data_IF_642801121621
#
_entry.id   IF_642801121621
#
_cell.length_a   1.000
_cell.length_b   1.000
_cell.length_c   1.000
_cell.angle_alpha   90.00
_cell.angle_beta   90.00
_cell.angle_gamma   90.00
#
_symmetry.space_group_name_H-M   'P 1'
#
loop_
_entity.id
_entity.type
_entity.pdbx_description
1 polymer ?
#
# COMPACT_ATOMS: atom_id res chain seq x y z
N UNK A 1 5.86 25.41 -13.14
CA UNK A 1 5.66 24.65 -12.12
C UNK A 1 3.81 24.06 -11.87
N UNK A 2 3.94 22.74 -12.05
CA UNK A 2 2.86 22.33 -11.92
C UNK A 2 2.20 22.53 -10.28
N UNK A 3 1.25 23.15 -9.76
CA UNK A 3 1.40 23.35 -8.31
C UNK A 3 -0.25 22.84 -8.48
N UNK A 4 -0.84 21.66 -7.62
CA UNK A 4 -2.07 20.89 -8.12
C UNK A 4 -2.95 21.07 -6.43
N UNK A 5 -3.71 21.86 -6.34
CA UNK A 5 -4.59 21.56 -4.97
C UNK A 5 -5.04 20.39 -5.36
N UNK A 6 -5.30 19.39 -4.05
CA UNK A 6 -5.05 18.24 -3.78
C UNK A 6 -6.47 17.31 -4.15
N UNK A 7 -7.30 18.31 -5.16
CA UNK A 7 -8.95 18.44 -5.44
C UNK A 7 -9.04 17.12 -5.90
N UNK A 8 -8.16 15.99 -6.53
CA UNK A 8 -8.40 15.10 -7.26
C UNK A 8 -7.80 13.87 -6.79
N UNK A 9 -6.48 14.00 -5.97
CA UNK A 9 -5.77 13.15 -5.53
C UNK A 9 -6.39 12.40 -4.48
N UNK A 10 -6.67 13.16 -2.89
CA UNK A 10 -7.36 12.41 -1.87
C UNK A 10 -8.65 11.77 -2.13
N UNK A 11 -9.84 12.17 -3.02
CA UNK A 11 -10.94 11.27 -3.50
C UNK A 11 -10.73 10.06 -4.13
N UNK A 12 -9.42 9.95 -5.27
CA UNK A 12 -9.06 9.18 -6.13
C UNK A 12 -8.25 7.89 -4.99
N UNK A 13 -7.10 8.58 -3.77
CA UNK A 13 -6.97 7.83 -2.86
C UNK A 13 -8.22 6.85 -2.20
N UNK A 14 -9.33 7.48 -1.58
CA UNK A 14 -10.14 6.91 -0.90
C UNK A 14 -11.10 6.16 -2.15
N UNK A 15 -11.25 6.68 -3.02
CA UNK A 15 -12.07 4.92 -4.16
C UNK A 15 -10.86 3.81 -4.04
N UNK A 16 -9.72 4.15 -3.88
CA UNK A 16 -8.92 2.75 -3.90
C UNK A 16 -8.82 2.26 -2.71
N UNK A 17 -8.82 2.91 -1.41
CA UNK A 17 -8.82 2.17 -0.60
C UNK A 17 -9.83 1.70 0.65
N UNK A 18 -11.31 2.25 0.08
CA UNK A 18 -12.61 1.79 0.98
C UNK A 18 -13.18 0.49 -0.15
N UNK A 19 -12.40 -0.01 -0.83
CA UNK A 19 -12.69 -1.35 -1.51
C UNK A 19 -13.48 -2.69 -0.74
N UNK A 20 -13.15 -3.09 0.67
CA UNK A 20 -14.00 -3.33 1.64
C UNK A 20 -14.99 -4.45 1.48
N UNK A 21 -15.81 -2.97 0.52
CA UNK A 21 -17.38 -3.60 -0.09
C UNK A 21 -17.30 -4.15 -1.15
N UNK A 22 -16.90 -3.56 -1.72
CA UNK A 22 -16.58 -3.11 -3.63
C UNK A 22 -17.99 -2.20 -4.21
N UNK A 23 -17.73 -0.92 -3.07
CA UNK A 23 -18.00 0.37 -3.42
C UNK A 23 -16.90 1.64 -3.72
N UNK A 24 -16.38 1.73 -4.47
CA UNK A 24 -15.07 2.83 -5.16
C UNK A 24 -16.92 3.45 -5.60
N UNK A 25 -17.45 3.14 -6.25
CA UNK A 25 -18.29 4.24 -7.30
C UNK A 25 -19.28 5.07 -6.26
N UNK A 26 -19.59 4.37 -4.90
CA UNK A 26 -20.40 5.04 -4.25
C UNK A 26 -19.93 6.12 -3.18
N UNK A 27 -18.52 6.19 -3.35
CA UNK A 27 -17.70 7.16 -2.59
C UNK A 27 -17.54 8.45 -3.31
N UNK A 28 -16.91 8.17 -4.76
CA UNK A 28 -16.85 9.49 -5.95
C UNK A 28 -18.40 9.85 -6.08
N UNK A 29 -19.59 9.52 -5.57
CA UNK A 29 -21.33 10.28 -6.05
C UNK A 29 -21.50 10.39 -4.72
N UNK A 30 -21.02 9.96 -3.42
CA UNK A 30 -21.23 10.94 -2.08
C UNK A 30 -20.92 12.36 -1.94
N UNK A 31 -22.15 13.22 -1.21
CA UNK A 31 -21.20 14.57 -1.07
C UNK A 31 -21.11 14.44 0.54
N UNK A 32 -20.08 14.59 0.78
CA UNK A 32 -19.29 14.85 1.80
C UNK A 32 -19.26 16.47 2.84
N UNK A 33 -19.90 17.45 1.56
CA UNK A 33 -19.68 18.74 2.21
C UNK A 33 -19.96 18.78 3.47
N UNK A 34 -21.05 18.31 3.86
CA UNK A 34 -21.83 18.22 5.67
C UNK A 34 -20.78 18.06 6.39
N UNK A 35 -19.58 17.36 5.46
CA UNK A 35 -18.70 16.36 7.00
C UNK A 35 -17.41 17.70 7.13
N UNK A 36 -17.31 18.41 6.54
CA UNK A 36 -16.21 19.66 6.56
C UNK A 36 -16.39 20.35 7.78
N UNK A 37 -15.38 20.86 8.85
CA UNK A 37 -15.66 21.15 9.99
C UNK A 37 -14.93 22.74 9.92
N UNK A 38 -15.17 23.14 8.64
CA UNK A 38 -14.57 24.87 8.43
C UNK A 38 -16.07 25.67 8.66
N UNK A 39 -15.81 26.36 9.25
CA UNK A 39 -17.02 27.40 9.61
C UNK A 39 -17.28 28.09 8.57
N UNK A 40 -18.51 28.51 8.37
CA UNK A 40 -19.17 29.15 6.95
C UNK A 40 -18.75 30.59 6.98
N UNK A 41 -18.77 31.29 8.29
CA UNK A 41 -18.30 32.49 8.57
C UNK A 41 -16.93 33.03 8.01
N UNK A 42 -15.96 31.51 8.24
CA UNK A 42 -14.43 31.80 8.07
C UNK A 42 -14.01 32.45 6.70
N UNK A 43 -14.53 31.85 5.39
CA UNK A 43 -14.60 32.34 3.84
C UNK A 43 -14.96 33.39 3.93
N UNK A 44 -15.20 34.83 4.77
CA UNK A 44 -15.61 36.00 4.74
C UNK A 44 -14.68 36.78 5.22
N UNK A 45 -13.78 36.01 5.67
CA UNK A 45 -12.44 36.94 6.42
C UNK A 45 -11.48 37.65 4.98
N UNK A 46 -10.80 38.48 5.58
CA UNK A 46 -9.66 38.13 4.91
C UNK A 46 -8.65 37.99 3.68
N UNK A 47 -8.62 37.80 2.34
CA UNK A 47 -8.25 36.45 1.99
C UNK A 47 -6.30 36.95 2.81
N UNK A 48 -5.68 35.43 2.30
CA UNK A 48 -4.15 35.26 2.92
C UNK A 48 -3.82 36.21 1.77
N UNK A 49 -2.32 37.21 2.26
CA UNK A 49 -1.63 37.91 1.25
C UNK A 49 -0.87 36.76 0.83
N UNK A 50 -0.55 36.61 -0.62
CA UNK A 50 0.26 35.45 -1.98
C UNK A 50 1.64 34.95 -1.03
N UNK A 51 2.41 35.97 -0.41
CA UNK A 51 3.47 35.50 0.23
C UNK A 51 3.33 33.82 1.37
N UNK A 52 2.53 34.56 2.01
CA UNK A 52 2.03 32.88 2.72
C UNK A 52 0.86 32.17 2.57
N UNK A 53 0.00 32.19 1.34
CA UNK A 53 -0.82 31.39 0.87
C UNK A 53 -0.13 29.91 0.13
N UNK A 54 1.35 30.02 -0.25
CA UNK A 54 1.65 28.64 -0.87
C UNK A 54 2.14 27.72 0.14
N UNK A 55 2.54 28.55 1.37
CA UNK A 55 3.62 27.71 2.02
C UNK A 55 2.04 27.24 3.00
N UNK A 56 1.32 27.81 2.89
CA UNK A 56 -0.33 27.24 3.63
C UNK A 56 -1.05 26.14 3.02
N UNK A 57 -0.87 25.88 1.62
CA UNK A 57 -1.63 25.23 1.05
C UNK A 57 -0.52 23.79 0.85
N UNK A 58 0.93 24.14 0.56
CA UNK A 58 1.51 23.05 0.86
C UNK A 58 1.51 22.25 2.16
N UNK A 59 1.56 23.28 3.33
CA UNK A 59 1.13 22.52 4.39
C UNK A 59 0.25 22.07 4.87
N UNK A 60 -1.10 22.40 3.93
CA UNK A 60 -2.12 21.21 4.06
C UNK A 60 -2.36 20.00 2.89
N UNK A 61 -1.43 20.39 1.95
CA UNK A 61 -1.02 19.13 1.15
C UNK A 61 -0.09 17.92 1.86
N UNK A 62 0.43 18.30 2.77
CA UNK A 62 1.28 17.36 3.76
C UNK A 62 0.51 16.75 4.99
N UNK A 63 -0.35 17.42 5.39
CA UNK A 63 -1.35 17.37 6.66
C UNK A 63 -2.42 15.97 5.63
N UNK A 64 -3.14 16.35 4.53
CA UNK A 64 -3.72 15.34 3.73
C UNK A 64 -3.01 13.94 3.54
N UNK A 65 -2.07 14.00 2.64
CA UNK A 65 -1.52 12.87 2.58
C UNK A 65 -0.50 12.62 3.92
N UNK A 66 -0.09 12.88 5.23
CA UNK A 66 0.39 12.29 6.19
C UNK A 66 -1.22 11.62 6.74
N UNK A 67 -2.29 12.10 6.74
CA UNK A 67 -3.14 11.76 7.16
C UNK A 67 -4.48 10.41 6.59
N UNK A 68 -3.56 10.19 5.06
CA UNK A 68 -4.30 9.12 4.22
C UNK A 68 -2.95 8.38 4.56
N UNK A 69 -1.14 8.14 4.63
CA UNK A 69 -0.57 7.85 4.93
C UNK A 69 -0.78 7.14 6.15
N UNK A 70 -1.73 7.26 7.53
CA UNK A 70 -2.08 6.67 8.54
C UNK A 70 -3.25 5.75 8.12
N UNK A 71 -4.41 5.93 7.04
CA UNK A 71 -5.58 4.95 6.71
C UNK A 71 -4.76 3.64 6.22
N UNK A 72 -3.55 4.44 5.07
CA UNK A 72 -2.79 3.09 4.88
C UNK A 72 -1.66 1.74 5.46
N UNK A 73 -1.32 2.65 6.25
CA UNK A 73 -0.59 2.07 7.64
C UNK A 73 -1.02 0.52 7.49
N UNK A 74 -0.14 -0.53 6.92
CA UNK A 74 -0.22 -2.00 6.89
C UNK A 74 -1.15 -2.66 8.42
N UNK A 75 -0.47 -1.73 9.52
CA UNK A 75 -0.28 -2.18 11.01
C UNK A 75 -2.05 -2.08 10.84
N UNK A 76 -3.01 -1.10 10.03
CA UNK A 76 -4.48 -0.73 10.59
C UNK A 76 -5.29 -1.29 9.17
N UNK A 77 -4.12 -2.67 8.91
CA UNK A 77 -4.90 -3.58 7.55
C UNK A 77 -6.30 -4.61 8.46
N UNK A 78 -6.91 -4.28 9.73
CA UNK A 78 -7.63 -5.23 10.47
C UNK A 78 -8.57 -4.53 10.29
N UNK A 79 -9.55 -5.97 10.37
CA UNK A 79 -10.98 -5.44 10.14
C UNK A 79 -11.73 -4.55 11.94
N UNK A 80 -10.99 -4.71 13.17
CA UNK A 80 -11.43 -4.41 14.06
C UNK A 80 -10.85 -2.74 13.72
N UNK A 81 -10.44 -2.09 13.36
CA UNK A 81 -9.64 -0.64 12.43
C UNK A 81 -10.71 -0.08 11.79
N UNK A 82 -11.50 -0.83 11.11
CA UNK A 82 -12.39 -0.44 9.94
C UNK A 82 -13.52 0.52 10.29
N UNK A 83 -13.80 0.63 11.36
CA UNK A 83 -14.72 1.80 11.72
C UNK A 83 -14.22 3.26 12.43
N UNK A 84 -12.65 2.74 12.79
CA UNK A 84 -12.06 4.10 13.27
C UNK A 84 -11.11 4.60 11.60
N UNK A 85 -10.73 4.01 10.85
CA UNK A 85 -10.39 4.06 9.52
C UNK A 85 -11.59 5.32 8.98
N UNK A 86 -12.76 4.08 8.69
CA UNK A 86 -13.77 5.14 8.02
C UNK A 86 -14.40 6.13 8.40
N UNK A 87 -14.19 6.63 9.62
CA UNK A 87 -14.36 8.31 10.40
C UNK A 87 -13.59 8.76 9.90
N UNK A 88 -11.98 8.52 9.98
CA UNK A 88 -10.76 9.32 9.67
C UNK A 88 -11.25 9.79 8.04
N UNK A 89 -11.31 8.55 7.52
CA UNK A 89 -11.54 8.79 5.96
C UNK A 89 -12.93 9.71 5.65
N UNK A 90 -13.49 9.79 6.70
CA UNK A 90 -15.03 11.01 6.29
C UNK A 90 -14.61 11.66 6.21
N UNK A 91 -13.72 12.01 7.34
CA UNK A 91 -13.15 13.69 8.12
C UNK A 91 -12.66 14.13 6.65
N UNK A 92 -11.25 13.48 6.19
CA UNK A 92 -10.60 13.69 5.14
C UNK A 92 -11.40 14.27 3.89
N UNK A 93 -12.21 13.14 3.55
CA UNK A 93 -13.08 13.86 2.41
C UNK A 93 -13.96 14.93 2.54
N UNK A 94 -14.13 15.07 3.72
CA UNK A 94 -15.11 15.85 4.08
C UNK A 94 -14.33 17.31 3.58
N UNK A 95 -13.28 17.41 4.25
CA UNK A 95 -12.23 19.05 4.17
C UNK A 95 -11.20 18.90 2.22
N UNK A 96 -11.44 17.95 1.82
CA UNK A 96 -10.58 17.83 0.65
C UNK A 96 -12.01 18.62 -0.10
N UNK A 97 -13.42 17.82 -0.01
CA UNK A 97 -14.65 18.15 -0.81
C UNK A 97 -15.02 19.76 -0.02
N UNK A 98 -14.58 20.49 0.80
CA UNK A 98 -14.55 21.71 0.95
C UNK A 98 -14.09 22.52 0.44
N UNK A 99 -12.47 22.45 0.21
CA UNK A 99 -11.84 22.65 -0.64
C UNK A 99 -11.82 22.51 -2.48
N UNK A 100 -12.43 21.95 -2.51
CA UNK A 100 -12.83 21.34 -4.12
C UNK A 100 -14.04 22.08 -4.86
N UNK A 101 -15.36 22.33 -4.04
CA UNK A 101 -16.38 22.88 -3.76
C UNK A 101 -15.94 24.43 -4.53
N UNK A 102 -15.03 24.89 -3.07
CA UNK A 102 -14.64 26.52 -3.27
C UNK A 102 -13.68 26.82 -4.51
N UNK A 103 -12.85 25.82 -5.34
CA UNK A 103 -12.06 26.01 -5.99
C UNK A 103 -12.93 25.83 -7.59
N UNK A 104 -14.19 25.14 -7.89
CA UNK A 104 -15.19 24.87 -8.55
C UNK A 104 -15.72 26.11 -8.72
N UNK A 105 -16.23 26.80 -7.53
CA UNK A 105 -16.94 27.93 -7.75
C UNK A 105 -15.68 29.47 -7.95
N UNK A 106 -14.90 29.58 -7.44
CA UNK A 106 -13.67 30.33 -7.95
C UNK A 106 -13.59 30.19 -9.61
N UNK A 107 -12.97 28.83 -10.24
CA UNK A 107 -12.92 28.87 -11.50
C UNK A 107 -14.08 29.24 -12.19
N UNK A 108 -15.46 29.64 -12.09
CA UNK A 108 -16.18 29.32 -13.00
C UNK A 108 -16.12 30.73 -12.87
N UNK A 109 -16.40 31.65 -11.84
CA UNK A 109 -16.00 33.47 -11.99
C UNK A 109 -14.89 33.60 -12.41
N UNK A 110 -13.47 33.24 -12.46
CA UNK A 110 -12.81 33.44 -13.06
C UNK A 110 -12.94 33.15 -14.94
N UNK A 111 -13.09 32.00 -15.29
CA UNK A 111 -13.72 31.36 -16.44
C UNK A 111 -14.69 32.81 -17.14
N UNK A 112 -15.66 32.86 -16.66
CA UNK A 112 -16.51 34.17 -17.22
C UNK A 112 -15.38 35.45 -17.07
N UNK A 113 -15.12 35.77 -16.23
CA UNK A 113 -14.04 36.89 -16.35
C UNK A 113 -13.07 37.04 -17.60
N UNK A 114 -12.28 35.95 -17.66
CA UNK A 114 -11.32 36.05 -18.65
C UNK A 114 -12.21 35.76 -20.33
N UNK A 115 -13.73 35.22 -20.68
CA UNK A 115 -14.46 34.86 -21.28
C UNK A 115 -14.74 36.52 -21.89
N UNK A 116 -15.39 36.88 -21.10
CA UNK A 116 -15.71 38.45 -20.90
C UNK A 116 -14.54 39.54 -21.81
N UNK A 117 -13.29 39.26 -20.99
CA UNK A 117 -12.39 39.92 -21.89
C UNK A 117 -11.43 39.41 -23.08
N UNK A 118 -12.08 38.63 -23.35
CA UNK A 118 -11.80 38.00 -24.70
C UNK A 118 -10.38 36.72 -25.08
N UNK A 119 -10.09 36.60 -23.63
CA UNK A 119 -9.09 35.70 -23.07
C UNK A 119 -9.91 34.72 -23.18
N UNK A 120 -8.49 33.42 -23.48
CA UNK A 120 -8.42 32.31 -23.11
C UNK A 120 -8.50 31.69 -21.76
N UNK A 121 -9.51 31.26 -21.03
CA UNK A 121 -9.21 30.57 -19.80
C UNK A 121 -8.29 29.41 -20.16
N UNK A 122 -7.71 29.36 -19.15
CA UNK A 122 -6.51 27.91 -18.58
C UNK A 122 -7.93 26.85 -17.90
N UNK A 123 -7.74 25.56 -18.29
CA UNK A 123 -8.30 24.02 -18.14
C UNK A 123 -8.62 24.40 -16.20
N UNK A 124 -9.67 23.76 -16.08
CA UNK A 124 -10.03 23.60 -14.44
C UNK A 124 -8.87 22.55 -13.58
N UNK A 125 -8.31 21.85 -14.28
CA UNK A 125 -7.06 20.93 -13.75
C UNK A 125 -5.67 21.84 -13.62
N UNK A 126 -5.63 23.04 -14.63
CA UNK A 126 -4.32 23.84 -14.38
C UNK A 126 -4.67 25.19 -13.60
N UNK A 127 -6.46 25.23 -13.15
CA UNK A 127 -6.19 26.68 -12.02
C UNK A 127 -5.92 26.44 -10.71
N UNK A 128 -5.21 26.68 -10.00
CA UNK A 128 -5.62 27.13 -8.23
C UNK A 128 -6.68 27.73 -7.82
N UNK A 129 -6.49 27.24 -7.00
CA UNK A 129 -7.48 28.03 -5.63
C UNK A 129 -6.44 29.10 -5.02
N UNK A 130 -7.38 30.92 -5.38
CA UNK A 130 -6.58 31.70 -4.63
C UNK A 130 -7.22 32.49 -3.46
N UNK A 131 -8.66 32.32 -3.71
CA UNK A 131 -9.36 32.82 -2.72
C UNK A 131 -9.29 31.89 -1.34
N UNK A 132 -8.53 31.97 -0.37
CA UNK A 132 -8.18 31.00 0.59
C UNK A 132 -7.81 31.82 1.94
N UNK A 133 -8.61 31.97 3.18
CA UNK A 133 -8.41 32.94 4.29
C UNK A 133 -7.53 31.70 5.22
N UNK A 134 -6.90 32.50 5.94
CA UNK A 134 -6.57 31.94 7.33
C UNK A 134 -7.01 31.62 8.09
N UNK A 135 -8.59 31.70 8.54
CA UNK A 135 -9.30 31.16 9.33
C UNK A 135 -9.67 29.84 8.85
N UNK A 136 -10.25 29.64 7.39
CA UNK A 136 -10.62 28.80 6.72
C UNK A 136 -8.97 27.31 6.63
N UNK A 137 -8.09 28.04 6.74
CA UNK A 137 -6.63 27.31 6.85
C UNK A 137 -7.02 25.98 8.38
N UNK A 138 -7.09 27.33 9.11
CA UNK A 138 -6.65 26.96 10.63
C UNK A 138 -8.03 26.15 10.71
N UNK A 139 -9.37 26.28 10.66
CA UNK A 139 -10.11 25.18 10.85
C UNK A 139 -9.89 23.84 9.86
N UNK A 140 -9.42 23.63 9.00
CA UNK A 140 -9.17 22.79 8.30
C UNK A 140 -8.22 22.11 8.87
N UNK A 141 -6.96 22.35 8.96
CA UNK A 141 -5.79 22.40 10.31
C UNK A 141 -6.29 21.88 11.37
N UNK A 142 -6.93 22.22 12.09
CA UNK A 142 -7.61 21.66 13.29
C UNK A 142 -8.73 20.41 12.99
N UNK A 143 -9.31 20.69 12.07
CA UNK A 143 -10.06 19.25 11.58
C UNK A 143 -9.36 18.37 12.17
N UNK A 144 -8.50 17.80 10.80
CA UNK A 144 -7.40 17.20 10.52
C UNK A 144 -6.94 16.63 11.74
N UNK A 145 -5.90 17.54 12.46
CA UNK A 145 -5.84 17.14 13.80
C UNK A 145 -6.24 16.48 14.49
N UNK A 146 -7.57 17.10 15.05
CA UNK A 146 -8.69 16.50 16.02
C UNK A 146 -9.01 15.27 15.46
N UNK A 147 -9.41 15.30 14.05
CA UNK A 147 -9.87 13.61 13.51
C UNK A 147 -8.42 12.43 13.23
N UNK A 148 -7.57 12.95 13.67
CA UNK A 148 -6.36 11.96 14.06
C UNK A 148 -6.15 11.75 15.30
N UNK A 149 -6.46 12.82 16.38
CA UNK A 149 -5.91 12.51 17.45
C UNK A 149 -7.59 11.66 18.34
N UNK A 150 -8.48 11.84 17.82
CA UNK A 150 -9.27 10.86 17.95
C UNK A 150 -9.47 9.27 17.29
N UNK A 151 -8.58 9.60 15.80
CA UNK A 151 -8.19 8.00 15.04
C UNK A 151 -7.60 7.12 16.37
N UNK A 152 -6.71 7.83 16.95
CA UNK A 152 -5.36 7.50 17.82
C UNK A 152 -5.83 6.77 19.25
N UNK A 153 -6.96 7.37 19.65
CA UNK A 153 -7.46 6.98 20.58
C UNK A 153 -8.47 5.79 20.38
N UNK A 154 -9.40 5.81 19.71
CA UNK A 154 -10.11 4.31 19.25
C UNK A 154 -9.14 3.81 18.56
N UNK A 155 -7.90 3.68 18.52
CA UNK A 155 -6.98 2.83 18.10
C UNK A 155 -6.42 2.02 19.75
N UNK A 156 -5.89 3.02 20.40
CA UNK A 156 -5.81 2.63 21.64
C UNK A 156 -6.92 1.70 22.55
N UNK A 157 -7.92 2.40 22.27
CA UNK A 157 -9.36 1.77 22.81
C UNK A 157 -9.24 0.22 22.00
N UNK A 158 -9.23 0.02 21.13
CA UNK A 158 -9.41 -1.06 20.22
C UNK A 158 -8.51 -2.19 20.57
N UNK A 159 -7.29 -1.98 20.62
CA UNK A 159 -5.67 -2.48 20.68
C UNK A 159 -5.93 -3.08 22.58
N UNK A 160 -6.11 -2.06 23.40
CA UNK A 160 -6.91 -2.53 24.29
C UNK A 160 -7.60 -4.22 25.14
N UNK A 161 -8.94 -4.13 24.10
CA UNK A 161 -9.71 -5.38 23.81
C UNK A 161 -9.07 -6.25 22.91
N UNK A 162 -8.02 -6.55 21.98
CA UNK A 162 -7.25 -7.09 21.31
C UNK A 162 -5.77 -7.33 21.83
N UNK A 163 -5.51 -8.37 22.54
CA UNK A 163 -4.15 -8.53 22.96
C UNK A 163 -2.97 -8.98 21.58
N UNK A 164 -3.29 -9.31 20.98
CA UNK A 164 -2.37 -9.70 19.10
C UNK A 164 -2.64 -8.51 18.16
N UNK A 165 -3.60 -7.26 18.78
CA UNK A 165 -3.45 -6.25 17.81
C UNK A 165 -2.39 -5.29 18.81
N UNK A 166 -2.05 -5.31 19.88
CA UNK A 166 -1.17 -4.41 20.79
C UNK A 166 0.18 -4.31 20.00
N UNK A 167 0.53 -3.26 19.76
CA UNK A 167 1.65 -3.17 19.41
C UNK A 167 3.24 -3.09 20.25
N UNK A 168 3.94 -3.79 19.70
CA UNK A 168 5.19 -4.11 20.29
C UNK A 168 5.95 -2.94 20.50
N UNK A 169 6.91 -3.53 21.92
CA UNK A 169 7.94 -2.20 22.03
C UNK A 169 8.49 -2.40 20.89
N UNK A 170 9.88 -1.57 20.04
CA UNK A 170 10.52 -1.60 19.28
C UNK A 170 11.62 -2.61 19.31
N UNK A 171 12.39 -3.57 20.82
CA UNK A 171 12.95 -4.22 20.57
C UNK A 171 12.74 -5.94 20.33
N UNK A 172 11.19 -5.82 20.55
CA UNK A 172 10.19 -7.09 20.09
C UNK A 172 9.99 -7.30 18.85
N UNK A 173 9.68 -5.83 18.13
CA UNK A 173 9.44 -6.07 16.96
C UNK A 173 10.63 -6.42 15.97
N UNK A 174 11.76 -5.86 16.32
CA UNK A 174 12.75 -6.29 15.37
C UNK A 174 13.28 -7.57 15.64
N UNK A 175 12.89 -8.00 17.08
CA UNK A 175 13.34 -9.91 17.15
C UNK A 175 12.16 -10.64 16.45
N UNK A 176 10.76 -10.30 16.61
CA UNK A 176 9.66 -10.73 15.44
C UNK A 176 10.20 -10.54 13.92
N UNK A 177 10.40 -9.28 14.03
CA UNK A 177 11.24 -9.15 12.36
C UNK A 177 12.45 -10.21 11.53
N UNK A 178 13.25 -10.48 12.80
CA UNK A 178 13.81 -11.22 12.32
C UNK A 178 13.53 -12.61 12.23
N UNK A 179 12.53 -13.03 13.15
CA UNK A 179 11.58 -14.71 13.04
C UNK A 179 11.24 -14.76 11.87
N UNK A 180 10.24 -13.68 11.38
CA UNK A 180 9.99 -13.46 9.93
C UNK A 180 10.72 -13.62 8.82
N UNK A 181 12.04 -12.98 8.59
CA UNK A 181 12.75 -13.35 8.04
C UNK A 181 13.61 -14.25 7.65
N UNK A 182 13.72 -14.51 8.91
CA UNK A 182 14.17 -16.38 8.81
C UNK A 182 13.55 -16.85 7.67
N UNK A 183 12.21 -16.84 7.50
CA UNK A 183 11.33 -18.01 6.86
C UNK A 183 11.58 -17.26 4.96
N UNK A 184 11.82 -15.83 5.23
CA UNK A 184 11.98 -15.16 3.84
C UNK A 184 13.54 -16.02 3.60
N UNK A 185 14.04 -16.08 4.17
CA UNK A 185 15.47 -16.56 3.70
C UNK A 185 15.64 -18.24 3.18
N UNK A 186 14.71 -18.49 3.56
CA UNK A 186 14.20 -19.81 3.50
C UNK A 186 13.44 -20.18 2.14
N UNK A 187 12.61 -19.24 1.81
CA UNK A 187 11.96 -18.92 0.50
C UNK A 187 12.81 -18.74 -0.62
N UNK A 188 14.33 -17.50 -0.17
CA UNK A 188 14.88 -17.29 -1.49
C UNK A 188 15.87 -18.36 -1.28
N UNK A 189 16.28 -19.51 -0.54
CA UNK A 189 16.94 -20.62 -1.37
C UNK A 189 16.46 -21.42 -2.11
N UNK A 190 15.21 -21.26 -1.92
CA UNK A 190 14.12 -22.09 -2.82
C UNK A 190 14.20 -21.77 -3.97
N UNK A 191 14.11 -20.22 -4.36
CA UNK A 191 13.70 -19.44 -5.38
C UNK A 191 15.00 -19.45 -6.12
N UNK A 192 16.14 -19.61 -5.16
CA UNK A 192 17.50 -19.41 -6.04
C UNK A 192 17.84 -20.78 -6.51
N UNK A 193 17.51 -21.84 -5.50
CA UNK A 193 17.15 -23.11 -6.36
C UNK A 193 17.01 -23.53 -7.90
N UNK A 194 15.81 -23.36 -7.88
CA UNK A 194 14.98 -23.34 -8.64
C UNK A 194 14.35 -22.28 -10.11
N UNK A 195 15.16 -20.80 -9.53
CA UNK A 195 14.79 -20.13 -10.67
C UNK A 195 14.84 -20.10 -12.10
N UNK A 196 16.06 -21.25 -12.23
CA UNK A 196 16.41 -21.57 -13.67
C UNK A 196 16.43 -22.46 -13.99
N UNK A 197 15.74 -23.62 -12.95
CA UNK A 197 14.98 -24.77 -13.22
C UNK A 197 14.73 -25.00 -14.68
N UNK A 198 14.11 -26.00 -15.38
CA UNK A 198 13.39 -26.49 -16.54
C UNK A 198 12.38 -26.76 -15.89
N UNK A 199 11.80 -27.56 -15.30
CA UNK A 199 10.44 -27.97 -15.22
C UNK A 199 10.12 -26.98 -13.66
N UNK A 200 10.84 -26.82 -13.04
CA UNK A 200 9.98 -25.26 -11.60
C UNK A 200 10.47 -24.39 -11.53
N UNK A 201 11.17 -23.64 -12.80
CA UNK A 201 11.16 -22.23 -13.20
C UNK A 201 10.50 -21.40 -12.98
N UNK A 202 8.92 -21.46 -13.25
CA UNK A 202 8.23 -20.96 -13.13
C UNK A 202 7.33 -20.47 -12.05
N UNK A 203 6.86 -21.50 -10.98
CA UNK A 203 6.80 -21.84 -10.16
C UNK A 203 7.42 -21.13 -8.71
N UNK A 204 8.60 -21.06 -9.15
CA UNK A 204 9.65 -20.32 -8.26
C UNK A 204 9.68 -18.94 -8.89
N UNK A 205 9.42 -18.57 -10.18
CA UNK A 205 9.04 -17.09 -10.24
C UNK A 205 7.82 -16.73 -9.72
N UNK A 206 7.04 -17.55 -9.32
CA UNK A 206 5.33 -17.16 -9.00
C UNK A 206 5.56 -17.29 -7.21
N UNK A 207 6.42 -18.53 -6.74
CA UNK A 207 7.31 -18.04 -5.25
C UNK A 207 7.47 -16.88 -5.09
N UNK A 208 8.44 -16.32 -5.36
CA UNK A 208 9.15 -14.64 -5.74
C UNK A 208 8.07 -13.59 -5.51
N UNK A 209 7.14 -13.61 -6.67
CA UNK A 209 6.35 -12.76 -7.06
C UNK A 209 5.19 -12.64 -5.60
N UNK A 210 5.07 -13.93 -5.14
CA UNK A 210 4.46 -14.21 -3.91
C UNK A 210 4.52 -13.65 -2.65
N UNK A 211 6.04 -13.89 -2.43
CA UNK A 211 7.00 -13.10 -1.56
C UNK A 211 7.12 -11.82 -1.86
N UNK A 212 7.25 -11.36 -2.75
CA UNK A 212 7.16 -9.40 -3.19
C UNK A 212 5.96 -8.90 -2.40
N UNK A 213 4.71 -9.50 -2.76
CA UNK A 213 3.38 -9.33 -2.38
C UNK A 213 3.05 -8.95 -0.68
N UNK A 214 3.46 -10.16 -0.41
CA UNK A 214 3.76 -10.62 1.27
C UNK A 214 4.18 -9.20 2.21
N UNK A 215 5.27 -8.97 1.72
CA UNK A 215 6.55 -8.30 2.23
C UNK A 215 6.32 -6.57 1.89
N UNK A 216 5.71 -6.82 0.81
CA UNK A 216 5.05 -5.24 0.49
C UNK A 216 6.30 -4.07 -0.35
N UNK A 217 6.73 -3.05 -0.46
CA UNK A 217 7.33 -2.30 -1.16
C UNK A 217 8.45 -2.24 -0.64
N UNK A 218 9.63 -2.73 -1.37
CA UNK A 218 11.31 -2.70 -0.95
C UNK A 218 11.91 -1.52 -0.10
N UNK A 219 11.43 -0.45 -0.21
CA UNK A 219 11.78 0.91 0.17
C UNK A 219 10.90 1.26 1.46
N UNK A 220 9.59 0.62 1.51
CA UNK A 220 9.07 0.44 3.00
C UNK A 220 8.03 -0.75 2.94
N UNK A 221 8.39 -1.82 3.64
CA UNK A 221 8.12 -2.88 3.54
C UNK A 221 7.02 -3.18 4.38
N UNK A 222 6.25 -3.79 4.89
CA UNK A 222 5.28 -4.26 5.64
C UNK A 222 5.83 -4.45 7.15
N UNK A 223 5.70 -3.88 7.97
CA UNK A 223 6.13 -3.64 9.15
C UNK A 223 5.38 -5.27 10.25
N UNK A 224 6.03 -5.53 11.12
CA UNK A 224 5.60 -6.48 11.61
C UNK A 224 5.60 -6.17 13.53
N UNK A 225 4.18 -5.27 13.38
CA UNK A 225 4.12 -4.01 14.84
C UNK A 225 3.51 -4.98 15.63
N UNK A 226 2.82 -6.12 15.37
CA UNK A 226 2.06 -6.66 16.51
C UNK A 226 1.92 -8.46 16.25
N UNK A 227 1.20 -8.93 17.23
CA UNK A 227 1.22 -10.30 17.34
C UNK A 227 0.31 -10.61 15.96
N UNK A 228 -0.40 -10.48 15.64
CA UNK A 228 -1.27 -10.56 14.45
C UNK A 228 -0.98 -10.85 13.11
N UNK A 229 -0.21 -9.52 13.09
CA UNK A 229 0.94 -9.37 11.83
C UNK A 229 1.96 -10.55 11.29
N UNK A 230 2.24 -10.80 12.69
CA UNK A 230 3.43 -11.81 12.78
C UNK A 230 3.10 -13.16 12.50
N UNK A 231 1.70 -13.56 12.68
CA UNK A 231 1.18 -14.96 12.88
C UNK A 231 0.81 -14.86 11.41
N UNK A 232 0.24 -14.09 10.83
CA UNK A 232 -0.75 -14.37 9.46
C UNK A 232 0.50 -14.11 8.39
N UNK A 233 1.53 -13.17 8.51
CA UNK A 233 2.90 -13.02 7.77
C UNK A 233 3.74 -14.24 7.54
N UNK A 234 4.05 -15.00 9.08
CA UNK A 234 4.21 -16.31 8.85
C UNK A 234 3.59 -17.72 8.27
N UNK A 235 2.07 -17.50 8.56
CA UNK A 235 1.47 -18.26 7.66
C UNK A 235 0.88 -18.24 6.25
N UNK A 236 1.34 -17.00 5.96
CA UNK A 236 1.30 -16.27 4.47
C UNK A 236 2.62 -17.18 3.86
N UNK A 237 3.62 -16.31 4.46
CA UNK A 237 4.89 -17.36 3.83
C UNK A 237 5.04 -18.39 3.96
N UNK A 238 4.36 -19.11 5.18
CA UNK A 238 4.67 -21.03 5.32
C UNK A 238 3.73 -21.95 4.18
N UNK A 239 2.62 -20.76 3.67
CA UNK A 239 1.32 -21.03 2.49
C UNK A 239 2.34 -21.16 0.82
N UNK A 240 3.08 -20.17 1.07
CA UNK A 240 3.22 -20.05 -0.24
C UNK A 240 4.22 -21.10 -0.55
N UNK A 241 4.88 -21.05 0.28
CA UNK A 241 6.22 -22.48 0.30
C UNK A 241 5.57 -23.91 0.08
N UNK A 242 4.41 -24.00 0.81
CA UNK A 242 3.67 -25.03 0.68
C UNK A 242 2.75 -25.04 -0.85
N UNK A 243 2.67 -24.13 -1.25
CA UNK A 243 1.79 -24.07 -2.67
C UNK A 243 2.87 -24.32 -3.68
N UNK A 244 4.32 -23.86 -3.30
CA UNK A 244 5.53 -24.21 -4.56
C UNK A 244 5.53 -25.66 -4.50
N UNK A 245 5.64 -26.56 -3.55
CA UNK A 245 5.94 -27.99 -3.00
C UNK A 245 4.69 -28.86 -3.62
N UNK A 246 3.32 -28.46 -3.34
CA UNK A 246 2.39 -28.86 -3.86
C UNK A 246 1.92 -29.01 -5.58
N UNK A 247 2.60 -28.04 -5.91
CA UNK A 247 2.26 -27.43 -7.54
C UNK A 247 3.19 -28.04 -8.00
N UNK A 248 4.43 -28.56 -7.87
CA UNK A 248 5.62 -28.76 -8.30
C UNK A 248 5.55 -30.70 -7.93
N UNK A 249 4.78 -30.66 -7.41
CA UNK A 249 4.56 -32.34 -6.62
C UNK A 249 6.12 -32.84 -5.91
N UNK A 250 6.78 -31.69 -5.89
CA UNK A 250 7.83 -32.24 -4.75
C UNK A 250 7.65 -32.34 -3.61
N UNK A 251 8.52 -32.84 -2.43
CA UNK A 251 8.55 -32.67 -0.98
C UNK A 251 8.49 -31.79 -0.43
N UNK A 252 8.44 -30.82 0.51
CA UNK A 252 8.74 -30.06 1.48
C UNK A 252 9.31 -30.48 2.28
N UNK A 253 11.02 -30.15 2.38
CA UNK A 253 12.08 -30.50 3.67
C UNK A 253 11.86 -29.71 4.89
N UNK A 254 12.11 -30.72 6.02
CA UNK A 254 12.25 -30.02 7.41
C UNK A 254 12.79 -28.35 7.30
N UNK A 255 14.02 -28.99 6.98
CA UNK A 255 15.37 -27.80 7.41
C UNK A 255 15.43 -27.69 6.09
N UNK A 256 15.93 -26.47 5.42
CA UNK A 256 16.50 -25.55 4.20
C UNK A 256 17.71 -24.38 5.18
N UNK A 257 18.83 -24.72 4.49
CA UNK A 257 19.80 -23.78 4.44
C UNK A 257 19.74 -22.41 3.93
N UNK A 258 19.82 -21.50 5.02
CA UNK A 258 19.17 -19.94 4.89
C UNK A 258 19.99 -19.49 3.95
N UNK A 259 19.44 -18.24 2.62
CA UNK A 259 20.36 -18.10 1.46
C UNK A 259 20.39 -16.75 2.57
N UNK A 260 22.08 -16.74 1.80
CA UNK A 260 22.99 -15.31 2.62
C UNK A 260 23.67 -14.62 1.23
N UNK A 261 23.47 -13.17 1.00
CA UNK A 261 23.64 -12.78 -0.20
C UNK A 261 24.99 -12.30 -0.46
N UNK A 262 25.54 -12.65 1.24
CA UNK A 262 27.28 -12.41 1.13
C UNK A 262 28.39 -13.92 1.17
N UNK A 263 27.24 -14.88 1.48
CA UNK A 263 28.45 -15.77 0.92
C UNK A 263 27.59 -17.28 -0.14
N UNK A 264 26.83 -16.86 -0.60
CA UNK A 264 25.60 -17.15 -1.88
C UNK A 264 25.26 -16.59 -3.13
N UNK A 265 26.49 -15.73 -3.40
CA UNK A 265 26.16 -14.50 -4.66
C UNK A 265 26.68 -15.55 -6.03
N UNK A 266 25.40 -15.44 -6.80
CA UNK A 266 25.96 -16.34 -7.98
C UNK A 266 26.65 -16.15 -8.70
N UNK A 267 27.12 -14.47 -8.33
CA UNK A 267 28.20 -13.64 -9.17
C UNK A 267 29.78 -13.68 -8.21
N UNK A 268 29.73 -13.55 -7.18
CA UNK A 268 30.32 -13.19 -6.66
C UNK A 268 31.28 -14.12 -6.02
N UNK A 269 30.37 -15.62 -5.67
CA UNK A 269 30.92 -16.78 -4.59
C UNK A 269 29.70 -18.13 -5.24
N UNK A 270 29.98 -17.89 -6.34
CA UNK A 270 29.43 -19.61 -7.69
C UNK A 270 29.50 -20.41 -6.74
N UNK A 271 30.48 -20.99 -6.15
CA UNK A 271 30.91 -22.41 -5.75
C UNK A 271 30.23 -22.61 -4.38
N UNK A 272 29.94 -21.27 -3.84
CA UNK A 272 28.83 -21.65 -2.82
C UNK A 272 27.84 -21.33 -2.67
N UNK A 273 27.02 -20.63 -3.51
CA UNK A 273 25.85 -21.12 -4.36
C UNK A 273 25.48 -22.53 -4.91
N UNK A 274 26.15 -22.76 -6.11
CA UNK A 274 26.14 -24.46 -6.44
C UNK A 274 26.06 -25.18 -4.92
N UNK A 275 27.09 -25.11 -4.25
CA UNK A 275 26.79 -25.54 -2.95
C UNK A 275 25.14 -26.12 -2.25
N UNK A 276 24.66 -24.75 -2.11
CA UNK A 276 23.15 -24.37 -1.63
C UNK A 276 21.86 -24.94 -2.58
N UNK A 277 22.21 -24.96 -3.78
CA UNK A 277 21.61 -25.20 -4.79
C UNK A 277 21.53 -27.02 -4.48
N UNK A 278 22.83 -27.21 -4.55
CA UNK A 278 22.57 -28.76 -4.50
C UNK A 278 22.33 -29.57 -3.08
N UNK A 279 22.55 -29.00 -2.13
CA UNK A 279 22.22 -29.51 -0.58
C UNK A 279 20.52 -29.34 -0.83
N UNK A 280 19.73 -28.00 -1.13
CA UNK A 280 18.77 -27.81 -1.60
C UNK A 280 17.92 -29.03 -2.16
N UNK A 281 18.18 -29.34 -3.51
CA UNK A 281 17.81 -30.47 -3.85
C UNK A 281 18.01 -31.82 -3.52
N UNK A 282 18.90 -31.85 -2.55
CA UNK A 282 19.23 -33.00 -2.19
C UNK A 282 18.02 -33.83 -0.57
N UNK A 283 18.06 -32.24 -0.05
CA UNK A 283 17.40 -32.19 0.67
C UNK A 283 15.73 -32.51 0.72
N UNK A 284 15.18 -31.88 -0.24
CA UNK A 284 13.69 -31.91 -1.08
C UNK A 284 13.51 -33.44 -1.46
N UNK A 285 14.96 -34.38 -2.43
CA UNK A 285 14.41 -35.61 -2.85
C UNK A 285 14.52 -36.22 -1.16
N UNK A 286 15.25 -36.20 -0.47
CA UNK A 286 15.34 -37.10 1.00
C UNK A 286 13.86 -37.09 1.36
N UNK A 287 13.09 -35.83 1.40
CA UNK A 287 12.20 -35.57 2.42
C UNK A 287 10.83 -36.50 1.92
N UNK A 288 9.94 -36.48 3.20
CA UNK A 288 9.27 -37.32 3.18
C UNK A 288 7.59 -36.73 2.79
N UNK A 289 6.70 -37.43 3.28
CA UNK A 289 5.50 -36.42 2.68
C UNK A 289 4.20 -36.25 3.92
N UNK A 290 5.10 -36.59 5.42
CA UNK A 290 4.53 -35.92 6.25
C UNK A 290 4.24 -34.56 6.28
N UNK A 291 4.74 -33.19 5.82
CA UNK A 291 4.38 -32.38 6.13
C UNK A 291 3.39 -31.72 5.32
N UNK A 292 2.68 -32.93 4.28
CA UNK A 292 1.62 -32.75 3.62
C UNK A 292 -0.16 -32.47 4.39
N UNK A 293 0.36 -33.04 5.93
CA UNK A 293 -0.84 -32.71 6.99
C UNK A 293 -0.82 -31.82 7.49
N UNK A 294 0.45 -30.50 7.38
CA UNK A 294 0.79 -29.79 8.46
C UNK A 294 0.45 -28.71 7.39
N UNK A 295 -0.14 -28.69 6.35
CA UNK A 295 -0.37 -28.01 5.63
C UNK A 295 -0.80 -26.43 6.21
N UNK A 296 -0.31 -25.02 5.97
CA UNK A 296 -1.70 -23.60 6.21
C UNK A 296 -3.06 -23.98 5.46
N UNK A 297 -2.76 -24.31 4.25
CA UNK A 297 -3.88 -24.43 3.38
C UNK A 297 -4.48 -25.96 3.36
N UNK A 298 -5.67 -26.32 3.10
CA UNK A 298 -6.56 -27.11 2.65
C UNK A 298 -6.15 -27.98 1.40
N UNK A 299 -5.70 -28.84 0.70
CA UNK A 299 -5.23 -29.00 -0.83
C UNK A 299 -6.27 -29.89 -0.69
N UNK A 300 -7.55 -30.20 -2.01
CA UNK A 300 -8.12 -31.51 -2.45
C UNK A 300 -9.29 -31.82 -2.29
N UNK A 301 -9.92 -30.73 -1.49
CA UNK A 301 -11.62 -30.68 -0.91
C UNK A 301 -12.08 -29.53 -2.01
N UNK A 302 -13.21 -29.51 -3.07
CA UNK A 302 -13.51 -28.26 -3.65
C UNK A 302 -13.60 -27.29 -3.26
N UNK A 303 -12.50 -26.43 -2.85
CA UNK A 303 -12.69 -25.10 -2.81
C UNK A 303 -13.49 -23.55 -3.64
N UNK A 304 -14.79 -23.72 -2.97
CA UNK A 304 -15.43 -22.61 -3.43
C UNK A 304 -14.75 -21.84 -1.56
N UNK A 305 -13.96 -21.32 -1.70
CA UNK A 305 -13.47 -20.12 -0.90
C UNK A 305 -12.33 -19.24 -0.71
N UNK A 306 -12.25 -18.28 -1.54
CA UNK A 306 -10.85 -17.38 -1.49
C UNK A 306 -10.37 -17.45 -0.18
N UNK A 307 -8.89 -17.64 0.08
CA UNK A 307 -8.05 -16.94 0.94
C UNK A 307 -7.43 -15.96 0.76
N UNK A 308 -7.89 -15.11 0.82
CA UNK A 308 -7.50 -13.95 0.59
C UNK A 308 -6.24 -13.74 1.16
N UNK A 309 -4.73 -13.66 0.41
CA UNK A 309 -3.64 -12.89 0.35
C UNK A 309 -4.36 -11.56 1.09
N UNK A 310 -3.52 -10.50 2.16
CA UNK A 310 -4.37 -9.07 2.55
C UNK A 310 -3.78 -8.79 0.68
N UNK A 311 -5.12 -8.65 0.25
CA UNK A 311 -5.13 -8.15 -1.40
C UNK A 311 -5.19 -6.57 -1.31
N UNK A 312 -3.26 -6.43 -1.70
CA UNK A 312 -3.15 -5.38 -2.71
C UNK A 312 -4.18 -5.58 -3.78
N UNK A 313 -5.49 -5.55 -4.03
CA UNK A 313 -6.68 -5.80 -4.60
C UNK A 313 -5.84 -5.36 -6.38
N UNK A 314 -5.78 -5.97 -7.28
CA UNK A 314 -5.59 -5.56 -8.43
C UNK A 314 -6.87 -4.68 -8.95
N UNK A 315 -6.18 -3.73 -9.54
CA UNK A 315 -7.22 -3.06 -9.82
C UNK A 315 -7.54 -3.16 -10.94
N UNK A 316 -8.99 -3.75 -11.04
CA UNK A 316 -10.12 -3.89 -12.22
C UNK A 316 -10.14 -2.53 -13.33
N UNK A 317 -9.51 -2.86 -14.62
CA UNK A 317 -9.84 -1.75 -15.19
C UNK A 317 -10.64 -1.06 -15.33
N UNK A 318 -10.62 0.71 -15.09
CA UNK A 318 -11.61 1.08 -15.43
C UNK A 318 -12.22 1.24 -17.13
N UNK A 319 -13.12 0.99 -16.71
CA UNK A 319 -14.05 0.81 -18.26
C UNK A 319 -13.82 2.72 -18.76
N UNK A 320 -12.68 2.51 -19.59
CA UNK A 320 -11.64 3.52 -20.30
C UNK A 320 -13.29 4.13 -21.10
N UNK A 321 -13.94 5.32 -21.15
CA UNK A 321 -14.01 6.54 -22.17
C UNK A 321 -13.15 6.15 -23.36
N UNK A 322 -13.84 5.53 -24.65
CA UNK A 322 -12.78 5.55 -26.10
C UNK A 322 -12.18 6.93 -26.31
N UNK A 323 -10.63 6.33 -26.34
CA UNK A 323 -10.27 7.28 -27.75
C UNK A 323 -8.71 7.60 -27.53
N UNK A 324 -7.94 6.45 -28.10
CA UNK A 324 -6.25 6.29 -29.14
C UNK A 324 -5.66 6.86 -27.99
N UNK A 325 -4.23 5.96 -28.18
CA UNK A 325 -3.17 5.71 -28.36
C UNK A 325 -2.01 4.63 -27.82
N UNK A 326 -2.06 3.10 -27.33
CA UNK A 326 -1.94 1.86 -27.06
C UNK A 326 -0.63 1.63 -27.41
N UNK A 327 0.76 2.55 -27.73
CA UNK A 327 1.73 2.04 -27.97
C UNK A 327 3.08 2.56 -26.69
N UNK A 328 2.67 2.94 -25.48
CA UNK A 328 4.00 2.85 -24.67
C UNK A 328 3.59 2.59 -23.46
N UNK A 329 2.92 1.12 -23.47
CA UNK A 329 3.04 0.14 -22.08
C UNK A 329 4.23 -0.71 -22.27
N UNK A 330 4.77 -1.19 -23.40
CA UNK A 330 5.89 -2.03 -24.02
C UNK A 330 6.91 -1.71 -23.57
N UNK A 331 7.19 -0.15 -23.22
CA UNK A 331 9.03 0.03 -23.05
C UNK A 331 9.45 -0.07 -21.64
N UNK A 332 8.49 -0.43 -20.76
CA UNK A 332 8.76 0.53 -19.04
C UNK A 332 9.26 -0.87 -18.33
N UNK A 333 9.11 -2.13 -19.00
CA UNK A 333 8.91 -4.09 -18.92
C UNK A 333 10.56 -4.17 -18.94
N UNK A 334 11.20 -3.41 -19.66
CA UNK A 334 12.57 -3.72 -20.26
C UNK A 334 13.56 -2.98 -19.28
N UNK A 335 12.91 -1.55 -18.39
CA UNK A 335 13.83 -1.20 -17.75
C UNK A 335 14.38 -1.57 -16.36
N UNK A 336 13.09 -2.61 -15.66
CA UNK A 336 13.04 -2.88 -14.78
C UNK A 336 14.24 -4.26 -14.71
N UNK A 337 14.66 -4.62 -15.57
CA UNK A 337 15.95 -5.89 -15.68
C UNK A 337 16.95 -5.18 -15.35
N UNK A 338 17.60 -3.52 -15.39
CA UNK A 338 18.85 -3.65 -14.96
C UNK A 338 19.10 -3.09 -13.54
N UNK A 339 18.44 -2.35 -13.06
CA UNK A 339 18.88 -1.82 -11.42
C UNK A 339 19.08 -2.59 -10.33
N UNK A 340 18.58 -4.34 -10.44
CA UNK A 340 18.40 -4.90 -9.41
C UNK A 340 19.55 -6.04 -9.19
N UNK A 341 20.84 -5.23 -9.52
CA UNK A 341 21.97 -5.55 -9.32
C UNK A 341 23.14 -4.72 -8.52
N UNK A 342 22.90 -3.52 -8.27
CA UNK A 342 23.67 -2.43 -7.77
C UNK A 342 23.33 -2.15 -6.13
N UNK A 343 22.08 -2.38 -5.73
CA UNK A 343 22.06 -1.60 -4.11
C UNK A 343 21.86 -3.06 -2.97
N UNK A 344 22.85 -4.10 -3.22
CA UNK A 344 22.97 -4.92 -2.29
C UNK A 344 24.67 -4.47 -1.64
N UNK A 345 25.17 -3.70 -2.29
CA UNK A 345 26.47 -3.42 -1.40
C UNK A 345 26.28 -2.01 -1.70
N UNK A 346 25.45 -0.86 -0.91
CA UNK A 346 25.52 0.21 0.69
C UNK A 346 24.99 0.03 1.29
#
# INVERSE_FOLDING_TARGET
MKKQIISLGALAVASSLFTWDNKADAIVTKDYSKESRVNENSKYDSPMSNWYYWGKVKSLESQFADAIDIIEDYQYGEKEYKDAKDKLMTRILGEDQYLLKKKIEEYKQYRERYLKAGLSPVKFYDYNLYDFTMKEYNDIHQSLKDAVEEFYQEVKHIQSKNSDLQTYDKKTEDKETDNVYSLVSEIDTIVATYYGDKNHGEHAKELRAKLDIILGEEKKPNRITNERIRKEMTDDLNSIIDDFFMETGQNRPVKITKYNPNIHSPKDNKESFDKLVEETKKAVKEADESWKTKTVKTYGETETKAHVVKEEKKVEEPQLPKVGNQQRIKLQLVQLKKHHYQLRNH
#
